data_IF_274951381670
#
_entry.id   IF_274951381670
#
_cell.length_a   1.000
_cell.length_b   1.000
_cell.length_c   1.000
_cell.angle_alpha   90.00
_cell.angle_beta   90.00
_cell.angle_gamma   90.00
#
_symmetry.space_group_name_H-M   'P 1'
#
loop_
_entity.id
_entity.type
_entity.pdbx_description
1 polymer ?
#
# COMPACT_ATOMS: atom_id res chain seq x y z
N UNK A 1 -23.24 12.62 12.03
CA UNK A 1 -23.27 11.75 12.05
C UNK A 1 -24.85 11.51 13.08
N UNK A 2 -25.62 11.47 12.89
CA UNK A 2 -27.49 11.33 13.27
C UNK A 2 -28.15 11.64 12.29
N UNK A 3 -28.03 10.46 11.49
CA UNK A 3 -28.99 10.92 10.49
C UNK A 3 -29.89 8.57 10.14
N UNK A 4 -29.48 8.36 10.56
CA UNK A 4 -29.68 6.27 10.07
C UNK A 4 -30.57 5.65 10.82
N UNK A 5 -30.95 6.42 12.38
CA UNK A 5 -31.98 5.43 13.07
C UNK A 5 -33.68 6.03 12.76
N UNK A 6 -33.83 5.23 11.70
CA UNK A 6 -35.30 5.76 11.38
C UNK A 6 -35.78 3.77 11.44
N UNK A 7 -36.72 4.11 12.16
CA UNK A 7 -37.12 2.68 13.16
C UNK A 7 -37.61 1.84 11.71
N UNK A 8 -36.94 0.59 11.07
CA UNK A 8 -37.10 -0.58 10.99
C UNK A 8 -38.45 -1.19 11.48
N UNK A 9 -39.57 -0.53 11.60
CA UNK A 9 -40.28 -1.19 11.78
C UNK A 9 -40.36 -2.70 10.80
N UNK A 10 -40.54 -3.68 11.10
CA UNK A 10 -40.28 -5.02 10.58
C UNK A 10 -41.39 -4.65 9.94
N UNK A 11 -41.35 -4.62 7.98
CA UNK A 11 -42.75 -4.88 7.52
C UNK A 11 -43.30 -6.42 7.87
N UNK A 12 -43.96 -7.13 8.72
CA UNK A 12 -44.83 -8.29 8.35
C UNK A 12 -44.76 -8.58 7.16
N UNK A 13 -44.34 -10.25 6.81
CA UNK A 13 -44.38 -10.92 5.86
C UNK A 13 -45.44 -11.20 5.45
N UNK A 14 -46.32 -11.04 3.93
CA UNK A 14 -47.63 -11.23 3.58
C UNK A 14 -48.10 -12.70 4.17
N UNK A 15 -47.09 -13.57 3.79
CA UNK A 15 -47.48 -15.04 4.82
C UNK A 15 -47.37 -15.24 6.31
N UNK A 16 -46.70 -14.31 7.25
CA UNK A 16 -47.21 -13.99 8.30
C UNK A 16 -48.41 -13.30 8.63
N UNK A 17 -48.63 -12.09 7.85
CA UNK A 17 -50.29 -12.03 8.07
C UNK A 17 -51.17 -13.16 7.78
N UNK A 18 -50.90 -13.94 6.42
CA UNK A 18 -51.97 -14.26 6.54
C UNK A 18 -52.12 -15.65 7.66
N UNK A 19 -51.39 -15.96 7.80
CA UNK A 19 -51.06 -16.46 9.45
C UNK A 19 -51.62 -16.36 10.71
N UNK A 20 -51.84 -15.19 10.84
CA UNK A 20 -52.45 -14.11 11.66
C UNK A 20 -53.56 -14.15 11.49
N UNK A 21 -54.17 -14.01 10.38
CA UNK A 21 -55.85 -14.07 10.15
C UNK A 21 -56.46 -15.72 10.14
N UNK A 22 -55.49 -16.75 9.49
CA UNK A 22 -55.81 -17.58 9.87
C UNK A 22 -56.09 -18.06 11.19
N UNK A 23 -55.21 -17.74 11.91
CA UNK A 23 -55.26 -17.75 13.57
C UNK A 23 -56.22 -17.66 14.19
N UNK A 24 -56.52 -15.75 13.77
CA UNK A 24 -57.74 -15.43 14.56
C UNK A 24 -59.13 -16.18 14.04
N UNK A 25 -59.37 -16.63 12.42
CA UNK A 25 -60.17 -17.37 12.18
C UNK A 25 -60.41 -18.68 12.90
N UNK A 26 -59.13 -19.48 13.78
CA UNK A 26 -59.34 -20.56 14.41
C UNK A 26 -60.32 -20.02 15.47
N UNK A 27 -59.71 -18.92 16.05
CA UNK A 27 -60.27 -18.10 17.27
C UNK A 27 -61.58 -17.85 17.16
N UNK A 28 -61.88 -17.52 16.53
CA UNK A 28 -63.78 -17.22 15.94
C UNK A 28 -64.75 -18.61 15.67
N UNK A 29 -63.73 -19.44 15.20
CA UNK A 29 -64.84 -21.08 14.93
C UNK A 29 -65.03 -21.24 16.32
N UNK A 30 -64.01 -21.70 17.48
CA UNK A 30 -63.85 -21.46 18.51
C UNK A 30 -65.28 -21.14 19.45
N UNK A 31 -65.37 -19.70 19.22
CA UNK A 31 -66.34 -19.19 20.24
C UNK A 31 -67.78 -19.62 19.60
N UNK A 32 -67.37 -19.30 18.51
CA UNK A 32 -69.02 -19.78 17.74
C UNK A 32 -69.62 -20.83 18.17
N UNK A 33 -69.03 -22.15 18.02
CA UNK A 33 -68.78 -23.37 18.77
C UNK A 33 -69.26 -23.60 20.30
N UNK A 34 -68.34 -22.99 20.77
CA UNK A 34 -68.61 -23.03 22.32
C UNK A 34 -69.94 -21.89 22.80
N UNK A 35 -70.24 -21.41 21.95
CA UNK A 35 -71.60 -20.19 22.00
C UNK A 35 -72.66 -20.83 21.98
N UNK A 36 -73.26 -21.82 21.29
CA UNK A 36 -73.94 -22.70 20.45
C UNK A 36 -74.08 -23.72 21.12
N UNK A 37 -72.64 -24.55 21.87
CA UNK A 37 -72.65 -25.45 22.70
C UNK A 37 -72.99 -24.94 24.47
N UNK A 38 -72.77 -24.14 24.81
CA UNK A 38 -73.20 -23.43 26.18
C UNK A 38 -75.12 -23.06 26.28
N UNK A 39 -75.83 -23.48 24.72
CA UNK A 39 -77.11 -23.58 25.31
C UNK A 39 -77.45 -24.60 25.25
N UNK A 40 -76.63 -25.71 25.29
CA UNK A 40 -76.88 -26.84 25.28
C UNK A 40 -76.39 -28.04 26.69
N UNK A 41 -75.34 -27.55 26.93
CA UNK A 41 -74.56 -28.30 28.26
C UNK A 41 -73.72 -27.21 29.38
N UNK A 42 -73.90 -28.19 30.42
CA UNK A 42 -73.37 -27.16 31.70
C UNK A 42 -71.77 -27.66 31.35
N UNK A 43 -71.08 -26.71 31.83
CA UNK A 43 -69.24 -26.43 31.85
C UNK A 43 -69.09 -26.51 33.56
N UNK A 44 -68.37 -27.98 33.29
CA UNK A 44 -68.21 -28.57 34.48
C UNK A 44 -69.26 -29.27 35.69
N UNK A 45 -68.16 -30.08 36.35
CA UNK A 45 -69.45 -30.95 37.04
C UNK A 45 -69.15 -32.49 37.27
N UNK A 46 -69.67 -33.51 37.55
CA UNK A 46 -69.44 -34.98 37.54
C UNK A 46 -70.40 -35.36 35.89
N UNK A 47 -69.84 -35.37 34.90
CA UNK A 47 -69.80 -36.00 33.59
C UNK A 47 -70.62 -37.11 33.76
N UNK A 48 -71.80 -37.52 33.40
CA UNK A 48 -72.60 -38.63 32.92
C UNK A 48 -71.33 -39.57 31.93
N UNK A 49 -71.65 -40.84 31.53
CA UNK A 49 -70.95 -41.75 30.20
C UNK A 49 -71.25 -40.85 29.05
N UNK A 50 -72.69 -40.22 28.96
CA UNK A 50 -72.72 -40.31 27.72
C UNK A 50 -72.82 -38.26 27.45
N UNK A 51 -72.46 -37.85 28.29
CA UNK A 51 -72.03 -36.32 28.58
C UNK A 51 -70.61 -36.21 27.78
N UNK A 52 -70.00 -37.34 28.32
CA UNK A 52 -68.56 -37.57 28.30
C UNK A 52 -67.98 -38.14 27.06
N UNK A 53 -69.23 -38.85 25.82
CA UNK A 53 -69.29 -39.33 24.69
C UNK A 53 -69.39 -37.87 23.83
N UNK A 54 -70.22 -37.03 24.41
CA UNK A 54 -70.83 -35.56 23.77
C UNK A 54 -69.29 -34.90 23.79
N UNK A 55 -68.57 -34.90 24.90
CA UNK A 55 -67.21 -34.05 25.40
C UNK A 55 -66.27 -34.32 24.16
N UNK A 56 -66.45 -35.82 23.51
CA UNK A 56 -65.59 -36.64 22.72
C UNK A 56 -65.71 -36.09 21.50
N UNK A 57 -66.89 -35.82 21.06
CA UNK A 57 -67.41 -35.16 19.91
C UNK A 57 -66.79 -33.78 19.52
N UNK A 58 -66.78 -33.10 20.39
CA UNK A 58 -66.52 -31.43 20.95
C UNK A 58 -64.56 -31.23 20.42
N UNK A 59 -64.05 -32.50 20.92
CA UNK A 59 -62.68 -32.65 21.11
C UNK A 59 -62.23 -33.06 19.56
N UNK A 60 -63.04 -33.97 19.00
CA UNK A 60 -62.70 -34.35 17.46
C UNK A 60 -63.17 -33.01 16.54
N UNK A 61 -63.64 -32.14 16.87
CA UNK A 61 -64.17 -31.11 16.21
C UNK A 61 -63.06 -30.10 16.38
N UNK A 62 -62.69 -29.86 17.85
CA UNK A 62 -61.80 -28.74 18.46
C UNK A 62 -60.41 -29.29 17.22
N UNK A 63 -59.88 -30.34 17.50
CA UNK A 63 -58.94 -31.31 17.22
C UNK A 63 -58.65 -31.22 15.21
N UNK A 64 -59.70 -31.70 14.86
CA UNK A 64 -59.86 -31.79 13.27
C UNK A 64 -60.01 -30.47 12.83
N UNK A 65 -60.99 -29.56 12.87
CA UNK A 65 -60.73 -28.64 12.10
C UNK A 65 -60.21 -27.59 12.66
N UNK A 66 -59.96 -27.21 13.99
CA UNK A 66 -59.67 -25.94 14.30
C UNK A 66 -57.64 -26.01 14.62
N UNK A 67 -57.73 -27.12 15.10
CA UNK A 67 -56.12 -27.75 14.74
C UNK A 67 -55.26 -28.03 13.29
N UNK A 68 -56.06 -28.20 12.08
CA UNK A 68 -56.10 -28.24 10.50
C UNK A 68 -55.63 -26.43 10.49
N UNK A 69 -56.27 -26.03 10.99
CA UNK A 69 -56.74 -24.57 10.75
C UNK A 69 -55.37 -23.97 11.38
N UNK A 70 -55.17 -23.90 12.57
CA UNK A 70 -53.59 -23.60 13.35
C UNK A 70 -52.47 -24.52 12.82
N UNK A 71 -52.51 -25.67 12.41
CA UNK A 71 -51.49 -26.59 11.96
C UNK A 71 -50.89 -25.64 10.65
N UNK A 72 -52.22 -24.94 9.58
CA UNK A 72 -52.05 -24.28 8.39
C UNK A 72 -51.16 -23.48 8.75
N UNK A 73 -51.68 -22.41 9.94
CA UNK A 73 -50.89 -21.52 10.05
C UNK A 73 -49.56 -21.41 10.34
N UNK A 74 -49.43 -22.45 11.20
CA UNK A 74 -47.89 -23.22 11.62
C UNK A 74 -47.20 -23.40 10.35
N UNK A 75 -47.52 -23.90 9.40
CA UNK A 75 -46.75 -23.87 8.44
C UNK A 75 -46.07 -22.55 7.45
N UNK A 76 -46.88 -22.01 7.68
CA UNK A 76 -46.99 -20.22 6.92
C UNK A 76 -45.90 -19.39 7.57
N UNK A 77 -45.82 -19.66 9.37
CA UNK A 77 -45.19 -19.17 10.02
C UNK A 77 -43.68 -19.68 10.14
N UNK A 78 -43.41 -21.00 9.97
CA UNK A 78 -42.25 -21.92 9.92
C UNK A 78 -41.82 -21.71 8.54
N UNK A 79 -42.17 -21.45 7.20
CA UNK A 79 -42.09 -21.20 6.39
C UNK A 79 -40.88 -19.76 6.04
N UNK A 80 -41.96 -18.98 6.45
CA UNK A 80 -41.48 -17.34 6.81
C UNK A 80 -39.95 -17.22 7.57
N UNK A 81 -39.90 -18.32 8.77
CA UNK A 81 -38.47 -18.31 9.26
C UNK A 81 -37.90 -18.92 8.79
N UNK A 82 -37.79 -20.23 7.91
CA UNK A 82 -36.84 -20.10 6.94
C UNK A 82 -36.34 -19.50 5.56
N UNK A 83 -37.36 -18.71 5.38
CA UNK A 83 -37.24 -17.58 4.77
C UNK A 83 -36.10 -16.91 5.66
N UNK A 84 -36.69 -16.24 6.48
CA UNK A 84 -35.43 -15.27 6.80
C UNK A 84 -34.36 -15.58 7.20
N UNK A 85 -34.06 -17.03 7.93
CA UNK A 85 -32.98 -17.59 8.34
C UNK A 85 -31.89 -17.57 7.08
N UNK A 86 -32.50 -18.20 6.21
CA UNK A 86 -31.84 -18.32 4.86
C UNK A 86 -31.05 -17.03 4.15
N UNK A 87 -31.83 -15.59 4.25
CA UNK A 87 -31.37 -14.53 4.11
C UNK A 87 -29.86 -14.15 5.12
N UNK A 88 -30.58 -14.25 6.13
CA UNK A 88 -29.44 -13.88 7.25
C UNK A 88 -28.37 -14.67 6.65
N UNK A 89 -28.18 -15.84 6.57
CA UNK A 89 -27.31 -17.27 6.00
C UNK A 89 -26.20 -16.57 5.09
N UNK A 90 -27.57 -15.59 3.87
CA UNK A 90 -26.52 -15.37 2.61
C UNK A 90 -25.68 -13.95 3.05
N UNK A 91 -26.82 -13.27 3.84
CA UNK A 91 -25.86 -11.77 4.76
C UNK A 91 -24.79 -12.51 5.49
N UNK A 92 -24.82 -13.15 6.32
CA UNK A 92 -23.68 -13.51 6.90
C UNK A 92 -22.49 -14.32 6.40
N UNK A 93 -22.72 -15.16 5.13
CA UNK A 93 -21.37 -15.39 4.10
C UNK A 93 -20.87 -14.00 3.14
N UNK A 94 -21.68 -12.59 2.93
CA UNK A 94 -21.43 -11.52 2.27
C UNK A 94 -20.40 -11.12 3.46
N UNK A 95 -20.67 -10.78 4.70
CA UNK A 95 -19.74 -10.27 5.65
C UNK A 95 -19.06 -10.93 5.92
N UNK A 96 -18.69 -12.12 6.20
CA UNK A 96 -17.49 -13.15 6.70
C UNK A 96 -17.01 -13.16 5.17
N UNK A 97 -16.74 -12.66 3.97
CA UNK A 97 -16.17 -12.75 3.03
C UNK A 97 -15.54 -11.17 2.99
N UNK A 98 -15.97 -10.09 2.96
CA UNK A 98 -15.61 -8.75 3.07
C UNK A 98 -14.59 -8.79 4.52
N UNK A 99 -15.12 -9.49 5.73
CA UNK A 99 -13.83 -9.87 6.68
C UNK A 99 -12.58 -10.34 6.46
N UNK A 100 -12.52 -11.15 6.10
CA UNK A 100 -11.34 -12.30 5.24
C UNK A 100 -10.28 -11.01 4.67
N UNK A 101 -11.06 -10.67 3.46
CA UNK A 101 -10.09 -9.13 2.93
C UNK A 101 -9.87 -8.26 3.89
N UNK A 102 -10.64 -7.74 4.86
CA UNK A 102 -10.18 -6.52 5.34
C UNK A 102 -9.09 -7.44 6.62
N UNK A 103 -9.28 -8.38 7.03
CA UNK A 103 -8.08 -9.47 8.14
C UNK A 103 -6.90 -9.53 7.60
N UNK A 104 -7.11 -9.72 6.20
CA UNK A 104 -5.45 -10.15 5.44
C UNK A 104 -5.31 -8.45 5.39
N UNK A 105 -5.70 -7.67 4.60
CA UNK A 105 -5.22 -5.98 4.99
C UNK A 105 -4.51 -5.81 6.28
N UNK A 106 -5.42 -6.13 7.29
CA UNK A 106 -4.89 -5.80 8.99
C UNK A 106 -3.38 -6.20 8.60
N UNK A 107 -3.10 -7.51 8.49
CA UNK A 107 -2.06 -8.81 9.07
C UNK A 107 -0.86 -7.74 7.67
N UNK A 108 -1.16 -7.32 7.01
CA UNK A 108 0.00 -7.03 5.84
C UNK A 108 0.39 -5.49 6.72
N UNK A 109 -1.07 -4.58 7.05
CA UNK A 109 -0.74 -3.24 7.48
C UNK A 109 0.25 -3.47 9.11
N UNK A 110 0.18 -4.28 9.56
CA UNK A 110 1.23 -4.49 10.58
C UNK A 110 1.72 -4.65 10.21
N UNK A 111 2.66 -6.01 8.99
CA UNK A 111 4.00 -6.23 9.10
C UNK A 111 4.41 -4.98 8.42
N UNK A 112 3.79 -4.50 7.24
CA UNK A 112 4.63 -3.32 6.56
C UNK A 112 4.87 -2.30 7.49
N UNK A 113 4.25 -2.05 8.08
CA UNK A 113 4.76 -0.96 9.26
C UNK A 113 5.93 -1.28 9.54
N UNK A 114 5.92 -2.20 10.46
CA UNK A 114 6.73 -3.07 10.96
C UNK A 114 8.44 -3.64 10.13
N UNK A 115 8.37 -3.62 9.23
CA UNK A 115 9.30 -3.77 7.46
C UNK A 115 9.51 -2.14 7.65
N UNK A 116 8.81 -1.31 7.61
CA UNK A 116 9.02 0.32 7.39
C UNK A 116 9.66 0.85 8.70
N UNK A 117 9.49 0.70 9.40
CA UNK A 117 10.29 0.66 10.83
C UNK A 117 11.66 0.20 10.59
N UNK A 118 11.88 -1.06 10.14
CA UNK A 118 13.11 -1.73 10.00
C UNK A 118 13.88 -1.27 8.78
N UNK A 119 13.25 -0.42 7.77
CA UNK A 119 14.44 0.05 6.96
C UNK A 119 14.66 1.65 7.27
N UNK A 120 13.81 2.44 8.19
CA UNK A 120 14.28 3.54 8.78
C UNK A 120 15.05 3.25 9.55
N UNK A 121 15.30 2.34 11.25
CA UNK A 121 16.29 1.77 11.39
C UNK A 121 17.73 1.64 10.60
N UNK A 122 17.01 0.85 9.59
CA UNK A 122 18.53 0.18 8.64
C UNK A 122 19.10 1.22 8.39
N UNK A 123 18.12 2.25 7.89
CA UNK A 123 18.93 4.02 7.29
C UNK A 123 20.03 4.35 8.32
N UNK A 124 18.90 4.74 9.40
CA UNK A 124 19.97 4.95 10.87
C UNK A 124 21.34 4.95 11.09
N UNK A 125 21.15 3.74 11.06
CA UNK A 125 22.52 3.05 11.30
C UNK A 125 23.73 2.81 10.06
N UNK A 126 22.66 2.99 8.72
CA UNK A 126 24.38 3.11 7.93
C UNK A 126 25.45 4.08 7.98
N UNK A 127 26.48 3.84 7.99
CA UNK A 127 27.29 4.58 8.51
C UNK A 127 28.76 4.44 7.25
N UNK A 128 29.62 5.48 7.17
CA UNK A 128 30.75 5.34 6.32
C UNK A 128 31.34 7.12 6.71
N UNK A 129 32.89 6.52 6.39
CA UNK A 129 33.62 7.42 6.37
C UNK A 129 33.98 7.94 4.58
N UNK A 130 33.08 9.06 4.78
CA UNK A 130 33.41 9.66 3.42
C UNK A 130 35.37 10.85 2.83
N UNK A 131 35.91 10.69 2.01
CA UNK A 131 37.07 11.84 2.06
C UNK A 131 36.60 12.60 1.07
N UNK A 132 37.06 14.54 1.22
CA UNK A 132 36.46 15.30 0.81
C UNK A 132 37.97 16.37 0.94
N UNK A 133 37.87 17.40 0.11
CA UNK A 133 38.74 18.98 0.50
C UNK A 133 38.32 19.40 1.21
N UNK A 134 38.82 20.78 1.93
CA UNK A 134 39.01 21.12 2.63
C UNK A 134 40.13 22.74 2.73
N UNK A 135 39.64 24.03 2.73
CA UNK A 135 40.32 24.91 3.12
C UNK A 135 41.16 24.65 4.62
N UNK A 136 42.19 24.52 5.03
CA UNK A 136 43.22 24.92 5.76
C UNK A 136 43.36 26.34 6.59
N UNK A 137 43.78 26.51 7.48
CA UNK A 137 43.95 28.03 7.89
C UNK A 137 44.70 29.07 7.18
N UNK A 138 45.79 28.14 6.42
CA UNK A 138 47.06 28.48 5.54
C UNK A 138 46.27 28.91 4.39
N UNK A 139 45.23 28.74 3.69
CA UNK A 139 44.50 28.62 2.48
C UNK A 139 45.09 27.58 1.90
N UNK A 140 45.57 26.58 2.22
CA UNK A 140 45.51 25.25 1.18
C UNK A 140 44.61 24.35 1.63
N UNK A 141 44.80 23.53 -0.02
CA UNK A 141 43.67 22.88 -0.13
C UNK A 141 44.27 21.02 0.70
N UNK A 142 43.34 20.39 1.88
CA UNK A 142 44.02 19.58 2.31
C UNK A 142 42.33 18.52 2.64
N UNK A 143 43.57 17.64 2.53
CA UNK A 143 41.49 16.22 2.88
C UNK A 143 41.17 16.08 4.24
N UNK A 144 40.04 16.21 4.19
CA UNK A 144 39.16 15.93 5.41
C UNK A 144 38.43 14.31 5.23
N UNK A 145 37.86 13.81 6.25
CA UNK A 145 37.26 12.89 6.47
C UNK A 145 36.20 13.54 7.00
N UNK A 146 34.73 12.61 7.00
CA UNK A 146 33.38 13.11 6.96
C UNK A 146 32.86 12.11 7.07
N UNK A 147 32.93 11.98 8.86
CA UNK A 147 31.57 10.47 8.89
C UNK A 147 29.93 11.11 8.65
N UNK A 148 29.87 9.85 7.95
CA UNK A 148 28.15 10.16 7.70
C UNK A 148 27.32 9.02 8.15
N UNK A 149 26.02 9.52 8.29
CA UNK A 149 25.19 8.59 8.83
C UNK A 149 23.56 8.98 8.36
N UNK A 150 22.53 8.04 8.22
CA UNK A 150 21.43 8.33 7.95
C UNK A 150 21.16 8.94 6.67
N UNK A 151 21.04 10.48 6.74
CA UNK A 151 20.57 11.30 5.26
C UNK A 151 21.99 11.83 5.12
N UNK A 152 22.75 12.29 5.92
CA UNK A 152 23.66 12.93 5.64
C UNK A 152 24.62 11.44 4.60
N UNK A 153 24.43 10.25 5.03
CA UNK A 153 25.42 9.11 4.51
C UNK A 153 24.53 9.66 2.76
N UNK A 154 23.30 9.60 2.74
CA UNK A 154 23.04 9.19 0.92
C UNK A 154 23.41 10.40 0.51
N UNK A 155 23.72 11.71 1.36
CA UNK A 155 23.83 13.27 0.52
C UNK A 155 25.59 12.73 -0.32
N UNK A 156 26.55 12.05 0.99
CA UNK A 156 27.55 12.03 0.31
C UNK A 156 28.02 11.01 -0.54
N UNK A 157 27.21 10.02 -0.59
CA UNK A 157 27.37 9.00 -1.46
C UNK A 157 27.10 9.33 -2.53
N UNK A 158 25.73 10.22 -2.93
CA UNK A 158 25.53 10.86 -4.12
C UNK A 158 26.33 11.69 -4.52
N UNK A 159 27.35 12.73 -4.08
CA UNK A 159 28.07 13.62 -4.28
C UNK A 159 29.76 12.83 -4.82
N UNK A 160 29.46 11.39 -3.99
CA UNK A 160 30.95 10.70 -4.69
C UNK A 160 30.45 10.32 -6.30
N UNK A 161 29.16 9.34 -5.96
CA UNK A 161 28.67 9.39 -7.46
C UNK A 161 28.72 10.13 -8.20
N UNK A 162 28.57 11.60 -8.05
CA UNK A 162 28.73 12.54 -9.00
C UNK A 162 29.97 12.48 -9.09
N UNK A 163 30.88 13.19 -8.51
CA UNK A 163 32.64 12.95 -8.44
C UNK A 163 32.82 12.14 -9.70
N UNK A 164 32.56 11.05 -9.66
CA UNK A 164 32.53 9.90 -10.44
C UNK A 164 32.37 10.19 -12.08
N UNK A 165 30.93 10.73 -11.72
CA UNK A 165 30.64 11.09 -13.23
C UNK A 165 31.12 12.16 -14.18
N UNK A 166 31.49 13.10 -13.04
CA UNK A 166 32.51 14.84 -13.70
C UNK A 166 33.84 13.96 -14.09
N UNK A 167 34.37 13.52 -13.59
CA UNK A 167 35.55 12.31 -13.93
C UNK A 167 35.75 11.77 -14.90
N UNK A 168 34.66 10.94 -15.01
CA UNK A 168 34.51 10.18 -15.98
C UNK A 168 34.40 10.89 -17.47
N UNK A 169 33.68 11.98 -17.36
CA UNK A 169 33.89 12.86 -18.63
C UNK A 169 35.19 13.85 -19.27
N UNK A 170 36.06 13.61 -18.11
CA UNK A 170 37.24 14.74 -18.38
C UNK A 170 38.04 13.98 -19.81
N UNK A 171 38.90 14.55 -20.16
CA UNK A 171 39.22 14.26 -21.82
C UNK A 171 40.93 13.33 -21.11
N UNK A 172 41.36 13.15 -20.16
CA UNK A 172 42.51 12.06 -19.69
C UNK A 172 42.04 11.67 -18.14
N UNK A 173 42.88 10.24 -18.02
CA UNK A 173 42.89 10.18 -17.22
C UNK A 173 43.88 10.13 -16.54
N UNK A 174 43.91 11.14 -15.53
CA UNK A 174 44.98 11.93 -14.79
C UNK A 174 44.78 12.49 -13.14
N UNK A 175 45.42 12.46 -12.64
CA UNK A 175 44.72 12.54 -11.36
C UNK A 175 46.00 13.45 -10.81
N UNK A 176 45.51 14.82 -10.26
CA UNK A 176 46.40 16.12 -9.57
C UNK A 176 46.04 15.91 -7.94
N UNK A 177 46.89 15.26 -7.05
CA UNK A 177 47.54 14.53 -5.34
C UNK A 177 48.25 15.94 -5.09
N UNK A 178 48.21 17.26 -5.96
CA UNK A 178 49.54 17.96 -5.46
C UNK A 178 48.91 19.49 -5.86
N UNK A 179 47.61 19.66 -5.21
CA UNK A 179 46.77 20.66 -6.19
C UNK A 179 47.16 21.94 -5.69
N UNK A 180 47.93 22.22 -4.70
CA UNK A 180 48.45 23.64 -4.15
C UNK A 180 49.45 24.53 -4.76
N UNK A 181 50.14 23.09 -5.45
CA UNK A 181 51.40 23.47 -6.40
C UNK A 181 50.57 24.30 -8.24
N UNK A 182 49.28 24.09 -7.91
CA UNK A 182 48.76 24.73 -9.19
C UNK A 182 47.77 25.68 -8.52
N UNK A 183 47.34 25.85 -7.62
CA UNK A 183 47.17 26.95 -6.35
C UNK A 183 47.74 28.08 -6.51
N UNK A 184 49.02 27.66 -6.64
CA UNK A 184 50.27 29.35 -6.21
C UNK A 184 49.63 29.93 -7.54
N UNK A 185 49.77 29.36 -8.87
CA UNK A 185 49.48 30.33 -10.04
C UNK A 185 47.76 30.58 -10.31
N UNK A 186 47.29 30.34 -9.48
CA UNK A 186 45.68 30.32 -9.71
C UNK A 186 45.74 31.88 -9.49
N UNK A 187 44.72 32.86 -10.73
CA UNK A 187 44.49 34.38 -10.93
C UNK A 187 43.57 34.57 -10.30
N UNK A 188 42.24 34.14 -9.78
CA UNK A 188 41.28 33.92 -9.26
C UNK A 188 39.99 33.25 -8.56
N UNK A 189 38.96 33.53 -8.32
CA UNK A 189 38.27 32.70 -7.45
C UNK A 189 37.37 31.65 -7.99
N UNK A 190 37.52 31.88 -9.42
CA UNK A 190 36.74 30.21 -10.03
C UNK A 190 38.01 29.69 -10.52
N UNK A 191 38.97 30.10 -10.91
CA UNK A 191 40.21 28.84 -11.11
C UNK A 191 40.42 28.08 -9.72
N UNK A 192 40.68 28.83 -8.34
CA UNK A 192 40.10 27.98 -7.19
C UNK A 192 39.57 26.94 -7.09
N UNK A 193 37.88 27.39 -7.10
CA UNK A 193 37.25 26.79 -7.34
C UNK A 193 37.62 25.40 -8.05
N UNK A 194 37.66 25.59 -8.96
CA UNK A 194 37.79 24.43 -10.38
C UNK A 194 39.18 23.72 -9.96
N UNK A 195 40.37 23.89 -9.11
CA UNK A 195 41.42 23.37 -8.71
C UNK A 195 40.72 22.37 -7.52
N UNK A 196 40.22 23.57 -6.43
CA UNK A 196 39.20 22.26 -5.82
C UNK A 196 37.78 21.11 -6.00
N UNK A 197 37.37 21.51 -6.96
CA UNK A 197 36.44 20.74 -7.76
C UNK A 197 37.23 19.25 -8.25
N UNK A 198 38.50 19.71 -8.92
CA UNK A 198 38.74 18.85 -9.94
C UNK A 198 39.59 17.93 -8.30
N UNK A 199 40.34 18.41 -7.30
CA UNK A 199 40.85 17.69 -6.50
C UNK A 199 39.94 16.42 -5.37
N UNK A 200 39.06 17.40 -5.43
CA UNK A 200 37.48 16.41 -4.38
C UNK A 200 36.91 15.56 -5.34
N UNK A 201 37.61 14.91 -6.89
CA UNK A 201 37.33 14.70 -8.20
C UNK A 201 38.11 13.48 -8.28
N UNK A 202 39.49 13.82 -8.07
CA UNK A 202 40.53 12.43 -7.80
C UNK A 202 40.72 11.84 -7.04
N UNK A 203 39.88 12.50 -5.51
CA UNK A 203 39.89 11.85 -4.22
C UNK A 203 39.06 11.28 -4.27
N UNK A 204 37.43 11.00 -4.48
CA UNK A 204 37.17 10.12 -4.44
C UNK A 204 37.16 8.92 -6.07
N UNK A 205 37.70 8.57 -6.87
CA UNK A 205 37.80 8.34 -8.14
C UNK A 205 39.07 7.51 -7.27
N UNK A 206 39.95 8.10 -6.51
CA UNK A 206 41.44 7.10 -6.30
C UNK A 206 40.40 6.10 -4.94
N UNK A 207 39.59 6.53 -3.96
CA UNK A 207 39.47 5.74 -3.35
C UNK A 207 38.69 4.87 -3.44
N UNK A 208 37.69 4.81 -4.30
CA UNK A 208 36.49 3.67 -4.92
C UNK A 208 37.41 2.76 -6.16
N UNK A 209 38.32 2.89 -6.15
CA UNK A 209 39.34 1.86 -6.83
C UNK A 209 38.97 2.18 -8.43
N UNK A 210 38.54 3.48 -8.98
CA UNK A 210 38.23 3.56 -10.49
C UNK A 210 39.53 3.67 -11.12
N UNK A 211 39.58 2.30 -12.32
CA UNK A 211 40.96 1.84 -12.79
C UNK A 211 40.53 3.09 -14.36
N UNK A 212 42.24 3.43 -14.71
CA UNK A 212 42.29 3.12 -15.81
C UNK A 212 42.03 2.51 -17.01
N UNK A 213 41.41 1.58 -16.86
CA UNK A 213 40.64 0.28 -18.11
C UNK A 213 39.43 0.66 -17.68
N UNK A 214 38.93 1.07 -17.07
CA UNK A 214 37.32 1.37 -16.20
C UNK A 214 37.04 2.62 -17.31
N UNK A 215 38.02 3.48 -17.32
CA UNK A 215 37.62 5.10 -17.51
C UNK A 215 37.39 4.85 -19.07
N UNK A 216 38.32 3.91 -19.56
CA UNK A 216 38.46 3.84 -21.12
C UNK A 216 37.49 3.04 -21.87
N UNK A 217 36.96 2.25 -21.34
CA UNK A 217 35.45 1.07 -21.23
C UNK A 217 34.10 2.30 -21.06
N UNK A 218 33.90 3.37 -20.33
CA UNK A 218 33.16 4.46 -20.40
C UNK A 218 33.39 5.17 -21.11
N UNK A 219 34.26 6.12 -21.29
CA UNK A 219 34.47 6.97 -22.71
C UNK A 219 34.15 5.81 -24.29
N UNK A 220 34.22 4.71 -23.73
CA UNK A 220 33.99 4.03 -25.43
C UNK A 220 32.24 4.06 -25.51
N UNK A 221 31.46 4.11 -24.20
CA UNK A 221 29.82 3.88 -24.09
C UNK A 221 29.19 4.87 -25.30
N UNK A 222 28.62 4.69 -26.36
CA UNK A 222 28.08 5.66 -27.18
C UNK A 222 26.77 6.42 -26.86
N UNK A 223 25.85 5.65 -25.71
CA UNK A 223 24.86 5.96 -24.81
C UNK A 223 25.19 6.12 -23.39
N UNK A 224 24.14 7.82 -22.87
CA UNK A 224 24.67 7.98 -21.56
C UNK A 224 23.91 7.04 -20.72
N UNK A 225 22.92 6.56 -21.08
CA UNK A 225 21.88 5.50 -20.03
C UNK A 225 23.48 4.34 -19.86
N UNK A 226 24.33 3.96 -20.95
CA UNK A 226 25.29 3.44 -20.52
C UNK A 226 26.55 3.35 -19.58
N UNK A 227 26.71 4.48 -19.56
CA UNK A 227 27.90 5.16 -19.05
C UNK A 227 27.57 5.21 -17.32
N UNK A 228 26.30 5.66 -17.08
CA UNK A 228 25.24 5.95 -15.68
C UNK A 228 25.41 4.53 -15.28
N UNK A 229 24.59 3.48 -15.98
CA UNK A 229 25.05 2.23 -15.64
C UNK A 229 25.60 1.34 -15.28
N UNK A 230 27.46 1.89 -15.62
CA UNK A 230 28.31 0.96 -15.47
C UNK A 230 29.14 1.96 -14.05
N UNK A 231 28.70 3.21 -14.15
CA UNK A 231 29.30 3.99 -13.11
C UNK A 231 28.68 3.34 -11.56
N UNK A 232 27.14 3.44 -11.98
CA UNK A 232 26.49 3.09 -10.63
C UNK A 232 26.48 1.45 -10.43
N UNK A 233 27.07 0.68 -11.45
CA UNK A 233 27.65 -0.41 -10.80
C UNK A 233 28.74 -0.57 -10.12
N UNK A 234 29.79 -0.02 -10.72
CA UNK A 234 31.00 0.13 -9.58
C UNK A 234 30.87 0.77 -8.20
N UNK A 235 29.84 2.01 -8.18
CA UNK A 235 30.00 2.51 -7.24
C UNK A 235 28.95 1.34 -5.97
N UNK A 236 27.56 0.52 -6.68
CA UNK A 236 27.20 -0.62 -5.87
C UNK A 236 28.24 -1.39 -5.54
N UNK A 237 29.14 -1.50 -6.13
CA UNK A 237 30.07 -2.96 -5.38
C UNK A 237 31.15 -2.22 -4.44
N UNK A 238 31.20 -1.02 -4.39
CA UNK A 238 32.12 0.05 -3.04
C UNK A 238 31.08 -0.15 -2.02
N UNK A 239 29.83 0.08 -2.53
CA UNK A 239 28.94 0.33 -1.19
C UNK A 239 27.35 -0.71 -1.07
N UNK A 240 28.34 -2.00 -1.49
CA UNK A 240 27.35 -3.34 -1.42
C UNK A 240 26.90 -3.86 -0.08
N UNK A 241 27.60 -3.76 0.49
CA UNK A 241 27.10 -3.59 2.22
C UNK A 241 26.55 -2.49 2.82
N UNK A 242 26.09 -1.68 2.82
CA UNK A 242 25.58 -0.47 2.89
C UNK A 242 24.28 -0.10 2.15
N UNK A 243 24.65 0.50 1.03
CA UNK A 243 23.48 1.26 -0.05
C UNK A 243 22.59 -0.15 -0.87
N UNK A 244 23.48 -1.71 -0.82
CA UNK A 244 23.25 -2.06 -1.21
C UNK A 244 22.50 -3.66 -0.41
N UNK A 245 22.17 -3.29 0.85
CA UNK A 245 21.75 -3.78 1.75
C UNK A 245 20.13 -3.14 1.79
N UNK A 246 20.53 -1.37 2.26
CA UNK A 246 19.40 -0.89 2.07
C UNK A 246 18.59 -0.74 0.81
N UNK A 247 19.25 -1.15 -0.79
CA UNK A 247 18.01 -0.90 -1.47
C UNK A 247 17.41 -2.68 -1.84
N UNK A 248 18.11 -3.50 -1.36
CA UNK A 248 17.36 -4.58 -1.25
C UNK A 248 16.11 -5.00 -0.12
N UNK A 249 16.63 -4.51 0.75
CA UNK A 249 15.37 -4.36 1.83
C UNK A 249 14.40 -3.74 1.61
N UNK A 250 14.73 -2.59 0.84
CA UNK A 250 13.66 -1.39 0.25
C UNK A 250 13.11 -2.15 -1.07
N UNK A 251 13.40 -3.14 -1.86
CA UNK A 251 13.28 -3.51 -2.89
C UNK A 251 12.29 -4.78 -2.32
N UNK A 252 12.58 -5.73 -1.13
CA UNK A 252 11.53 -6.90 -0.73
C UNK A 252 10.24 -5.70 0.29
N UNK A 253 10.27 -5.01 0.31
CA UNK A 253 9.23 -4.51 1.21
C UNK A 253 8.04 -4.10 0.43
N UNK A 254 8.54 -3.16 -0.95
CA UNK A 254 7.75 -3.33 -2.29
C UNK A 254 7.23 -4.48 -2.81
N UNK A 255 8.05 -5.55 -2.94
CA UNK A 255 7.60 -6.64 -3.53
C UNK A 255 6.95 -7.56 -2.75
N UNK A 256 6.74 -7.20 -1.53
CA UNK A 256 6.09 -7.87 -0.33
C UNK A 256 4.54 -7.34 -0.50
N UNK A 257 4.49 -6.11 -0.79
CA UNK A 257 3.25 -4.99 -1.06
C UNK A 257 2.81 -5.38 -2.38
N UNK A 258 3.60 -5.47 -3.11
CA UNK A 258 3.16 -5.65 -4.85
C UNK A 258 2.56 -7.76 -4.47
N UNK A 259 2.89 -8.44 -3.89
CA UNK A 259 2.66 -10.02 -3.16
C UNK A 259 1.38 -9.89 -2.85
N UNK A 260 0.97 -9.02 -1.85
CA UNK A 260 -0.01 -9.19 -0.61
C UNK A 260 -1.25 -8.74 -1.82
N UNK A 261 -0.98 -7.33 -2.54
CA UNK A 261 -1.76 -6.59 -3.27
C UNK A 261 -2.67 -7.68 -4.22
N UNK A 262 -2.09 -8.74 -5.04
CA UNK A 262 -2.52 -9.34 -5.92
C UNK A 262 -3.16 -11.07 -5.28
N UNK A 263 -2.61 -11.38 -4.18
CA UNK A 263 -3.27 -12.09 -3.49
C UNK A 263 -4.79 -11.67 -2.92
N UNK A 264 -4.96 -10.23 -2.38
CA UNK A 264 -6.32 -9.93 -1.90
C UNK A 264 -7.11 -9.81 -3.52
N UNK A 265 -6.25 -9.64 -4.55
CA UNK A 265 -7.77 -9.14 -5.49
C UNK A 265 -7.59 -10.97 -6.25
N UNK A 266 -6.93 -11.80 -5.86
CA UNK A 266 -7.50 -13.18 -5.92
C UNK A 266 -8.53 -13.61 -5.30
N UNK A 267 -7.88 -12.85 -3.86
CA UNK A 267 -9.51 -13.45 -2.93
C UNK A 267 -11.05 -12.47 -3.44
N UNK A 268 -10.46 -11.17 -4.21
CA UNK A 268 -11.91 -10.41 -4.42
C UNK A 268 -12.27 -11.02 -5.73
N UNK A 269 -11.50 -11.98 -6.51
CA UNK A 269 -11.94 -12.12 -7.48
C UNK A 269 -12.57 -13.68 -7.34
N UNK A 270 -12.52 -14.06 -6.21
CA UNK A 270 -13.15 -15.97 -6.40
C UNK A 270 -14.30 -15.72 -5.26
N UNK A 271 -14.80 -14.23 -4.89
CA UNK A 271 -15.31 -14.27 -3.79
C UNK A 271 -16.99 -13.42 -3.72
N UNK A 272 -16.30 -12.48 -4.84
CA UNK A 272 -17.68 -11.42 -5.23
C UNK A 272 -17.91 -11.56 -6.56
N UNK A 273 -19.26 -10.37 -6.42
CA UNK A 273 -19.99 -10.45 -8.20
C UNK A 273 -18.89 -9.21 -8.89
N UNK A 274 -19.15 -9.77 -9.91
CA UNK A 274 -18.54 -8.55 -11.12
C UNK A 274 -18.51 -7.40 -10.75
N UNK A 275 -19.87 -6.67 -10.38
CA UNK A 275 -19.73 -5.27 -10.14
C UNK A 275 -19.04 -4.67 -9.16
N UNK A 276 -19.24 -5.71 -7.81
CA UNK A 276 -18.79 -5.04 -6.65
C UNK A 276 -17.19 -5.90 -6.74
N UNK A 277 -16.47 -6.10 -7.27
CA UNK A 277 -15.18 -6.78 -7.75
C UNK A 277 -14.69 -4.96 -8.33
N UNK A 278 -14.93 -4.88 -9.23
CA UNK A 278 -14.10 -3.71 -10.27
C UNK A 278 -14.49 -2.39 -8.83
N UNK A 279 -15.17 -2.25 -8.26
CA UNK A 279 -14.88 -1.34 -6.77
C UNK A 279 -14.01 -1.92 -5.46
N UNK A 280 -14.61 -2.95 -4.93
CA UNK A 280 -13.08 -3.32 -3.98
C UNK A 280 -11.87 -3.49 -4.97
N UNK A 281 -11.45 -3.53 -6.04
CA UNK A 281 -10.30 -3.74 -6.54
C UNK A 281 -9.78 -2.42 -6.51
N UNK A 282 -10.71 -1.25 -6.97
CA UNK A 282 -10.04 0.02 -7.05
C UNK A 282 -9.61 0.29 -5.32
N UNK A 283 -10.63 0.37 -4.66
CA UNK A 283 -10.66 0.48 -3.18
C UNK A 283 -9.08 -0.21 -2.69
N UNK A 284 -8.78 -1.15 -3.07
CA UNK A 284 -7.81 -1.99 -2.55
C UNK A 284 -6.38 -1.11 -3.14
N UNK A 285 -6.23 -1.02 -4.38
CA UNK A 285 -5.44 -0.26 -5.28
C UNK A 285 -5.24 1.04 -5.07
N UNK A 286 -6.15 1.86 -4.47
CA UNK A 286 -5.72 3.33 -3.67
C UNK A 286 -5.37 3.20 -2.32
N UNK A 287 -5.85 2.18 -1.21
CA UNK A 287 -5.01 1.81 -0.05
C UNK A 287 -3.24 1.50 -0.33
N UNK A 288 -3.13 0.61 -1.09
CA UNK A 288 -2.08 0.18 -1.63
C UNK A 288 -0.99 1.43 -2.10
N UNK A 289 -1.47 2.29 -3.00
CA UNK A 289 -0.99 3.72 -3.46
C UNK A 289 -0.16 4.09 -2.16
N UNK A 290 -1.51 4.65 -0.86
CA UNK A 290 -0.95 5.12 0.60
C UNK A 290 -0.01 4.46 1.00
N UNK A 291 0.06 3.22 1.05
CA UNK A 291 1.10 2.70 1.77
C UNK A 291 2.32 3.05 0.84
N UNK A 292 2.72 2.92 -0.41
CA UNK A 292 3.37 3.63 -0.84
C UNK A 292 4.05 5.04 -1.09
N UNK A 293 2.81 6.03 -0.35
CA UNK A 293 3.08 7.31 -0.21
C UNK A 293 3.74 7.70 1.37
N UNK A 294 3.58 6.65 2.17
CA UNK A 294 4.20 6.79 3.49
C UNK A 294 5.32 6.24 3.38
N UNK A 295 6.13 5.19 2.55
CA UNK A 295 7.19 5.36 2.16
C UNK A 295 8.16 5.89 1.82
N UNK A 296 7.49 6.54 0.39
CA UNK A 296 8.08 7.67 -0.16
C UNK A 296 8.03 8.78 0.98
N UNK A 297 7.13 9.17 1.65
CA UNK A 297 7.36 10.41 2.84
C UNK A 297 8.87 10.14 3.40
N UNK A 298 9.37 9.15 3.73
CA UNK A 298 10.45 8.77 4.43
C UNK A 298 12.06 8.68 3.56
N UNK A 299 11.74 8.99 2.73
CA UNK A 299 12.60 9.07 1.41
C UNK A 299 13.50 10.62 1.73
N UNK A 300 14.63 11.05 1.57
CA UNK A 300 14.87 12.47 0.95
C UNK A 300 15.25 12.27 -0.56
N UNK A 301 15.94 13.32 -0.77
CA UNK A 301 16.09 13.43 -2.35
C UNK A 301 17.34 12.76 -2.49
N UNK A 302 18.55 13.15 -1.80
CA UNK A 302 19.56 12.19 -2.33
C UNK A 302 19.79 10.85 -2.30
N UNK A 303 19.00 10.19 -1.22
CA UNK A 303 18.27 8.75 -1.06
C UNK A 303 17.11 8.50 -2.22
N UNK A 304 16.07 9.12 -2.89
CA UNK A 304 15.73 8.83 -4.27
C UNK A 304 16.20 8.79 -5.46
N UNK A 305 17.54 10.07 -5.37
CA UNK A 305 18.28 10.05 -6.58
C UNK A 305 19.21 8.50 -6.64
N UNK A 306 19.51 8.09 -5.56
CA UNK A 306 20.49 7.23 -5.52
C UNK A 306 19.32 5.98 -5.60
N UNK A 307 18.52 5.54 -5.11
CA UNK A 307 17.43 4.81 -5.78
C UNK A 307 17.28 4.94 -7.56
N UNK A 308 17.04 5.85 -8.23
CA UNK A 308 17.13 6.50 -9.07
C UNK A 308 18.02 5.25 -10.38
N UNK A 309 19.37 6.13 -9.94
CA UNK A 309 20.80 5.21 -10.58
C UNK A 309 20.31 3.66 -10.33
N UNK A 310 20.22 3.51 -9.17
CA UNK A 310 19.59 1.95 -8.54
C UNK A 310 18.75 1.34 -9.99
N UNK A 311 17.56 1.87 -9.92
CA UNK A 311 16.62 1.59 -10.90
C UNK A 311 17.26 1.43 -12.55
N UNK A 312 18.75 1.88 -12.65
CA UNK A 312 19.19 1.88 -13.96
C UNK A 312 19.57 0.75 -14.35
N UNK A 313 19.87 -0.37 -12.89
CA UNK A 313 20.92 -1.51 -13.27
C UNK A 313 19.64 -2.84 -12.82
N UNK A 314 18.71 -2.69 -11.81
CA UNK A 314 18.02 -3.66 -11.33
C UNK A 314 16.53 -3.48 -11.63
N UNK A 315 16.28 -4.07 -13.27
CA UNK A 315 15.12 -4.29 -13.95
C UNK A 315 13.52 -4.67 -12.71
N UNK A 316 13.52 -4.91 -11.75
CA UNK A 316 13.15 -5.96 -11.13
C UNK A 316 12.39 -4.70 -9.82
N UNK A 317 13.68 -3.93 -9.18
CA UNK A 317 13.14 -2.82 -8.87
C UNK A 317 12.76 -1.89 -9.57
N UNK A 318 13.16 -1.25 -10.82
CA UNK A 318 12.64 -0.21 -11.29
C UNK A 318 11.11 -0.22 -11.98
N UNK A 319 10.38 -1.67 -11.67
CA UNK A 319 9.01 -1.68 -12.29
C UNK A 319 8.65 -1.49 -10.75
N UNK A 320 8.86 -2.10 -9.62
CA UNK A 320 8.21 -2.04 -8.80
C UNK A 320 8.63 -0.19 -8.25
N UNK A 321 9.11 0.39 -8.51
CA UNK A 321 9.74 1.67 -8.48
C UNK A 321 8.10 2.92 -9.28
N UNK A 322 8.24 2.15 -10.53
CA UNK A 322 7.60 2.81 -11.50
C UNK A 322 5.57 2.88 -11.35
N UNK A 323 5.68 1.25 -10.94
CA UNK A 323 4.43 0.70 -10.44
C UNK A 323 3.61 1.26 -9.21
N UNK A 324 4.33 2.24 -7.98
CA UNK A 324 4.04 2.19 -7.09
C UNK A 324 4.28 3.84 -6.92
N UNK A 325 5.23 4.79 -7.84
CA UNK A 325 5.65 5.78 -8.18
C UNK A 325 5.98 6.28 -6.96
N UNK A 326 7.28 5.46 -6.57
CA UNK A 326 8.07 5.59 -5.55
C UNK A 326 9.24 6.85 -5.26
N UNK A 327 9.51 7.67 -6.88
CA UNK A 327 10.07 8.32 -6.81
C UNK A 327 9.47 9.80 -7.09
N UNK A 328 8.12 10.00 -7.08
CA UNK A 328 7.12 11.11 -7.45
C UNK A 328 7.87 12.31 -7.02
N UNK A 329 8.42 12.55 -6.10
CA UNK A 329 8.60 13.96 -5.43
C UNK A 329 10.47 14.18 -5.56
N UNK A 330 10.92 13.14 -6.85
CA UNK A 330 12.30 13.36 -7.29
C UNK A 330 12.07 14.95 -8.00
N UNK A 331 13.06 16.05 -7.66
CA UNK A 331 13.24 16.54 -8.41
C UNK A 331 14.74 16.74 -9.75
N UNK A 332 14.55 17.41 -10.82
CA UNK A 332 15.59 16.96 -11.69
C UNK A 332 17.24 17.41 -11.13
N UNK A 333 17.26 18.27 -9.98
CA UNK A 333 18.65 19.05 -9.58
C UNK A 333 18.86 18.29 -8.68
N UNK A 334 18.30 17.05 -8.56
CA UNK A 334 19.00 15.96 -7.48
C UNK A 334 19.76 15.14 -8.02
N UNK A 335 19.29 14.68 -9.27
CA UNK A 335 20.11 14.13 -10.30
C UNK A 335 21.54 14.73 -10.64
N UNK A 336 22.58 13.68 -11.06
CA UNK A 336 24.05 13.89 -11.76
C UNK A 336 23.60 14.70 -12.58
N UNK A 337 22.90 15.02 -13.71
CA UNK A 337 22.09 15.63 -14.63
C UNK A 337 20.89 15.80 -14.52
N UNK A 338 20.27 16.92 -14.96
CA UNK A 338 18.50 16.67 -14.80
C UNK A 338 18.25 16.22 -16.45
N UNK A 339 18.75 16.23 -17.29
CA UNK A 339 18.66 15.45 -18.61
C UNK A 339 18.37 13.84 -17.83
N UNK A 340 19.27 13.13 -16.96
CA UNK A 340 18.91 11.77 -16.77
C UNK A 340 17.82 11.34 -16.33
N UNK A 341 16.81 12.27 -15.99
CA UNK A 341 15.63 11.93 -15.98
C UNK A 341 14.73 10.83 -17.12
N UNK A 342 15.67 11.19 -18.02
CA UNK A 342 14.91 10.80 -19.39
C UNK A 342 15.41 9.45 -19.55
N UNK A 343 16.43 8.89 -18.57
CA UNK A 343 16.82 7.84 -18.66
C UNK A 343 15.72 6.50 -18.44
N UNK A 344 15.43 6.49 -17.87
CA UNK A 344 14.38 5.55 -17.28
C UNK A 344 12.66 5.79 -18.12
N UNK A 345 12.44 5.36 -18.89
CA UNK A 345 10.93 5.68 -19.52
C UNK A 345 9.74 5.35 -18.69
N UNK A 346 9.15 6.50 -19.17
CA UNK A 346 7.59 6.08 -17.67
C UNK A 346 7.93 7.12 -16.27
N UNK A 347 9.07 7.34 -16.14
CA UNK A 347 9.84 7.82 -15.00
C UNK A 347 9.36 9.56 -15.03
N UNK A 348 8.90 9.87 -14.15
CA UNK A 348 8.21 11.29 -13.98
C UNK A 348 9.06 12.28 -12.69
N UNK A 349 9.76 13.12 -12.70
CA UNK A 349 9.91 14.37 -11.70
C UNK A 349 9.85 15.34 -11.73
N UNK A 350 9.88 16.06 -11.10
CA UNK A 350 9.35 17.51 -10.15
C UNK A 350 10.64 18.38 -11.39
N UNK A 351 10.26 19.34 -12.21
CA UNK A 351 11.21 20.15 -12.59
C UNK A 351 11.01 21.47 -11.67
N UNK A 352 11.94 21.80 -10.60
CA UNK A 352 12.03 22.83 -10.20
C UNK A 352 11.40 24.28 -11.11
N UNK A 353 12.46 24.84 -12.17
CA UNK A 353 11.72 25.78 -12.88
C UNK A 353 10.64 25.95 -13.29
N UNK A 354 10.17 25.15 -13.48
CA UNK A 354 8.91 24.41 -14.56
C UNK A 354 7.86 25.25 -13.02
N UNK A 355 7.90 24.69 -12.02
CA UNK A 355 6.84 24.74 -10.95
C UNK A 355 7.10 26.27 -10.41
N UNK A 356 8.08 27.36 -10.41
CA UNK A 356 8.44 28.38 -10.23
C UNK A 356 7.73 29.33 -11.94
N UNK A 357 8.04 28.83 -12.85
CA UNK A 357 7.35 29.51 -14.35
C UNK A 357 5.50 29.35 -14.16
N UNK A 358 5.01 28.47 -13.21
CA UNK A 358 4.01 27.55 -13.27
C UNK A 358 3.12 28.45 -11.74
N UNK A 359 3.87 28.73 -10.51
CA UNK A 359 3.51 29.79 -9.72
C UNK A 359 3.49 31.09 -10.35
N UNK A 360 4.13 31.41 -10.60
CA UNK A 360 4.36 33.03 -11.22
C UNK A 360 3.43 33.05 -12.47
N UNK A 361 3.07 32.40 -13.13
CA UNK A 361 2.60 32.77 -14.52
C UNK A 361 0.89 32.92 -13.89
N UNK A 362 0.47 32.25 -12.66
CA UNK A 362 -0.74 32.76 -12.36
C UNK A 362 -0.84 34.23 -11.83
N UNK A 363 -1.34 34.92 -12.67
CA UNK A 363 -1.42 36.28 -12.54
C UNK A 363 -3.20 36.27 -13.55
#
# INVERSE_FOLDING_TARGET
>A
MKTKIKKSIAKISLLEWFAYIITFIGFVVIGIFLYHMSSTFEIGGKLSRDEMAATGQVGDFMGGVIGSIWALAGVFLYFSAIKMQNRELENQAKYRREDVIMEAIKDFEATFFSLLSSQQQIKEELHAEFTDVKWNEKHELTETSINASGNDFFMEALAVLQKMYFFSIRDSYRFNLTPNKDLLFATGKDEQKRIMTEYSEDLAVVTLGFTETFFKQIKAQKTELKKCQALYFLFSIHFSSTIGHYCRHLYNILKYMDQVQLDIFEMIRNTMSNEDQRKKMQEVMTRFRRYAAFLQSGLSSSEMSILFYNALIYDKARKLYLRYNLLENLQDIYLIKPEHKDLIRGFVCKTPDKMIEDYLSIN
#
